data_IF_422487159391
#
_entry.id   IF_422487159391
#
_cell.length_a   1.000
_cell.length_b   1.000
_cell.length_c   1.000
_cell.angle_alpha   90.00
_cell.angle_beta   90.00
_cell.angle_gamma   90.00
#
_symmetry.space_group_name_H-M   'P 1'
#
loop_
_entity.id
_entity.type
_entity.pdbx_description
1 polymer ?
#
# COMPACT_ATOMS: atom_id res chain seq x y z
N UNK A 1 36.40 42.77 3.79
CA UNK A 1 37.66 42.22 3.86
C UNK A 1 37.49 40.43 3.26
N UNK A 2 37.95 39.86 2.26
CA UNK A 2 39.26 39.41 2.46
C UNK A 2 39.40 38.39 3.18
N UNK A 3 40.14 37.21 2.26
CA UNK A 3 40.67 35.64 2.68
C UNK A 3 39.34 34.60 2.33
N UNK A 4 39.35 33.87 2.05
CA UNK A 4 39.89 32.66 1.62
C UNK A 4 40.68 31.60 2.41
N UNK A 5 40.88 30.36 2.42
CA UNK A 5 41.68 29.46 2.36
C UNK A 5 41.58 29.38 4.36
N UNK A 6 42.22 28.11 4.42
CA UNK A 6 42.37 26.54 4.36
C UNK A 6 42.10 24.89 4.88
N UNK A 7 42.34 23.51 4.37
CA UNK A 7 42.33 22.69 4.96
C UNK A 7 43.83 22.69 6.69
N UNK A 8 43.06 21.65 7.48
CA UNK A 8 43.93 20.89 7.85
C UNK A 8 42.96 20.28 9.16
N UNK A 9 43.30 18.55 9.51
CA UNK A 9 44.19 17.48 9.64
C UNK A 9 44.13 17.91 11.74
N UNK A 10 43.77 16.63 11.89
CA UNK A 10 43.92 16.60 13.72
C UNK A 10 42.73 15.48 14.11
N UNK A 11 43.81 14.12 13.42
CA UNK A 11 44.45 13.27 14.17
C UNK A 11 44.14 13.10 15.87
N UNK A 12 43.48 12.20 15.80
CA UNK A 12 43.78 11.64 17.57
C UNK A 12 43.84 9.97 17.56
N UNK A 13 45.71 10.32 17.46
CA UNK A 13 46.22 9.09 17.84
C UNK A 13 45.80 8.62 19.57
N UNK A 14 44.85 7.59 19.23
CA UNK A 14 44.75 6.75 20.68
C UNK A 14 45.63 5.75 20.13
N UNK A 15 46.96 6.08 20.82
CA UNK A 15 47.99 4.61 20.71
C UNK A 15 47.85 4.29 22.34
N UNK A 16 47.48 3.77 22.62
CA UNK A 16 47.76 3.09 24.14
C UNK A 16 48.54 1.81 23.80
N UNK A 17 50.06 1.55 23.75
CA UNK A 17 50.43 0.48 23.51
C UNK A 17 50.42 0.13 24.97
N UNK A 18 50.33 -1.23 25.04
CA UNK A 18 50.48 -2.05 26.47
C UNK A 18 51.41 -3.70 25.48
N UNK A 19 52.34 -4.16 26.48
CA UNK A 19 53.53 -4.36 25.70
C UNK A 19 52.86 -6.42 26.13
N UNK A 20 53.31 -6.84 24.49
CA UNK A 20 54.02 -8.22 24.32
C UNK A 20 53.91 -8.71 25.90
N UNK A 21 53.55 -10.37 25.22
CA UNK A 21 53.96 -11.97 25.44
C UNK A 21 54.52 -12.69 24.49
N UNK A 22 55.32 -13.14 23.79
CA UNK A 22 55.27 -14.13 23.91
C UNK A 22 54.82 -14.96 22.41
N UNK A 23 55.99 -14.77 21.42
CA UNK A 23 55.86 -15.55 20.22
C UNK A 23 55.15 -16.94 19.66
N UNK A 24 54.55 -17.25 18.80
CA UNK A 24 54.98 -18.28 17.67
C UNK A 24 54.85 -17.66 16.18
N UNK A 25 55.82 -17.86 15.16
CA UNK A 25 55.95 -17.45 14.04
C UNK A 25 54.81 -18.45 12.86
N UNK A 26 54.14 -17.58 12.65
CA UNK A 26 53.03 -18.10 11.91
C UNK A 26 52.31 -17.88 10.95
N UNK A 27 52.48 -18.02 9.55
CA UNK A 27 52.45 -17.27 8.05
C UNK A 27 50.41 -16.69 7.80
N UNK A 28 50.46 -16.06 7.35
CA UNK A 28 49.49 -15.01 6.13
C UNK A 28 48.34 -15.36 7.39
N UNK A 29 47.33 -14.14 7.14
CA UNK A 29 46.55 -13.77 6.95
C UNK A 29 46.05 -12.39 7.07
N UNK A 30 45.97 -11.70 5.75
CA UNK A 30 45.52 -10.17 5.35
C UNK A 30 44.17 -10.22 6.01
N UNK A 31 43.86 -9.46 7.29
CA UNK A 31 42.96 -8.97 7.95
C UNK A 31 42.11 -8.23 6.90
N UNK A 32 41.47 -9.16 6.40
CA UNK A 32 39.72 -8.49 5.46
C UNK A 32 39.35 -7.63 6.31
N UNK A 33 39.26 -6.31 6.67
CA UNK A 33 38.40 -5.44 6.92
C UNK A 33 37.08 -5.89 6.03
N UNK A 34 35.93 -6.06 6.93
CA UNK A 34 34.49 -6.65 6.43
C UNK A 34 34.09 -5.42 5.46
N UNK A 35 34.12 -5.73 3.92
CA UNK A 35 33.61 -4.89 2.95
C UNK A 35 32.14 -4.73 3.45
N UNK A 36 31.84 -3.15 3.78
CA UNK A 36 30.08 -3.21 3.71
C UNK A 36 29.94 -3.84 2.36
N UNK A 37 28.71 -4.89 2.60
CA UNK A 37 28.71 -5.66 1.49
C UNK A 37 27.78 -4.36 0.73
N UNK A 38 28.21 -4.54 -0.39
CA UNK A 38 27.51 -3.65 -1.57
C UNK A 38 26.03 -4.33 -2.06
N UNK A 39 24.81 -4.70 -0.93
CA UNK A 39 23.80 -5.14 -1.63
C UNK A 39 23.34 -4.97 -2.93
N UNK A 40 23.06 -6.16 -3.53
CA UNK A 40 22.95 -6.01 -5.36
C UNK A 40 21.49 -5.14 -5.54
N UNK A 41 21.77 -4.34 -6.86
CA UNK A 41 20.73 -3.37 -7.00
C UNK A 41 19.44 -4.84 -7.19
N UNK A 42 19.19 -5.79 -7.71
CA UNK A 42 17.67 -6.22 -7.57
C UNK A 42 17.64 -6.76 -5.99
N UNK A 43 18.24 -6.72 -5.31
CA UNK A 43 18.31 -7.09 -3.81
C UNK A 43 17.16 -5.81 -3.03
N UNK A 44 17.81 -4.69 -4.11
CA UNK A 44 16.85 -3.59 -3.36
C UNK A 44 15.48 -3.34 -3.91
N UNK A 45 15.71 -3.36 -4.99
CA UNK A 45 14.08 -3.13 -6.47
C UNK A 45 13.40 -4.43 -5.15
N UNK A 46 13.74 -5.62 -5.21
CA UNK A 46 12.92 -6.79 -4.53
C UNK A 46 12.54 -6.28 -2.94
N UNK A 47 12.92 -5.37 -1.89
CA UNK A 47 12.79 -4.56 -0.95
C UNK A 47 12.42 -3.68 -1.14
N UNK A 48 12.19 -2.97 -1.72
CA UNK A 48 11.49 -1.74 -2.16
C UNK A 48 9.97 -2.24 -2.43
N UNK A 49 9.74 -3.10 -3.59
CA UNK A 49 8.81 -3.78 -4.05
C UNK A 49 7.81 -4.67 -2.62
N UNK A 50 8.63 -4.98 -1.75
CA UNK A 50 7.88 -5.67 -0.80
C UNK A 50 7.53 -4.46 0.30
N UNK A 51 8.09 -3.04 0.70
CA UNK A 51 8.30 -2.20 1.61
C UNK A 51 6.51 -1.65 0.68
N UNK A 52 6.62 -1.48 -0.04
CA UNK A 52 5.43 -0.92 -1.15
C UNK A 52 4.37 -1.58 -0.55
N UNK A 53 4.25 -3.00 -0.92
CA UNK A 53 3.34 -3.86 -1.00
C UNK A 53 2.72 -4.01 0.78
N UNK A 54 3.48 -4.22 1.27
CA UNK A 54 3.49 -3.81 3.41
C UNK A 54 3.10 -2.65 3.85
N UNK A 55 3.08 -2.19 3.05
CA UNK A 55 2.14 -0.50 3.48
C UNK A 55 0.89 -0.96 2.50
N UNK A 56 1.02 -1.27 1.62
CA UNK A 56 -0.33 -1.33 0.65
C UNK A 56 -1.63 -2.25 1.51
N UNK A 57 -0.62 -3.39 2.43
CA UNK A 57 -1.47 -4.10 3.21
C UNK A 57 -1.80 -4.06 4.50
N UNK A 58 -1.07 -2.58 4.84
CA UNK A 58 -1.54 -1.99 5.99
C UNK A 58 -2.86 -1.51 5.74
N UNK A 59 -2.64 0.05 4.87
CA UNK A 59 -3.62 0.74 4.07
C UNK A 59 -4.94 0.04 3.89
N UNK A 60 -4.98 -1.12 3.19
CA UNK A 60 -5.67 -1.86 3.34
C UNK A 60 -7.07 -2.17 4.49
N UNK A 61 -6.11 -2.60 5.51
CA UNK A 61 -6.50 -2.53 6.79
C UNK A 61 -7.58 -1.36 7.78
N UNK A 62 -6.86 -0.76 7.15
CA UNK A 62 -7.58 0.86 7.62
C UNK A 62 -8.64 1.25 6.98
N UNK A 63 -8.57 1.00 6.14
CA UNK A 63 -9.88 0.90 4.48
C UNK A 63 -10.86 0.03 5.17
N UNK A 64 -10.67 -1.21 5.40
CA UNK A 64 -11.45 -1.96 6.32
C UNK A 64 -12.10 -1.64 7.78
N UNK A 65 -11.47 -0.80 8.39
CA UNK A 65 -11.76 -0.65 9.73
C UNK A 65 -12.42 0.89 9.42
N UNK A 66 -12.23 1.79 8.99
CA UNK A 66 -13.33 2.52 7.89
C UNK A 66 -14.20 2.34 8.04
N UNK A 67 -14.63 1.44 7.07
CA UNK A 67 -15.61 0.86 6.45
C UNK A 67 -16.56 0.27 7.35
N UNK A 68 -15.45 -0.77 8.11
CA UNK A 68 -16.22 -1.06 9.26
C UNK A 68 -17.23 -0.76 10.50
N UNK A 69 -16.27 0.41 11.07
CA UNK A 69 -16.48 1.09 12.13
C UNK A 69 -17.74 2.26 11.72
N UNK A 70 -18.10 2.53 10.47
CA UNK A 70 -19.43 3.69 10.26
C UNK A 70 -20.52 2.89 10.34
N UNK A 71 -20.28 1.42 10.70
CA UNK A 71 -22.04 1.54 10.87
C UNK A 71 -22.92 1.25 9.65
N UNK A 72 -22.40 1.81 8.19
CA UNK A 72 -23.40 1.52 7.32
C UNK A 72 -23.50 3.35 6.95
N UNK A 73 -23.25 4.33 7.92
CA UNK A 73 -23.48 5.82 7.55
C UNK A 73 -22.26 6.20 7.42
N UNK A 74 -21.62 6.63 6.32
CA UNK A 74 -20.49 7.45 6.44
C UNK A 74 -21.20 8.61 5.07
N UNK A 75 -20.82 9.98 5.73
CA UNK A 75 -20.79 11.40 4.66
C UNK A 75 -19.79 10.91 3.98
N UNK A 76 -20.50 11.52 2.63
CA UNK A 76 -20.09 11.62 0.89
C UNK A 76 -18.71 12.32 1.26
N UNK A 77 -17.71 12.88 2.31
CA UNK A 77 -16.68 13.62 2.67
C UNK A 77 -15.75 12.40 2.68
N UNK A 78 -16.06 11.13 3.59
CA UNK A 78 -15.82 10.01 4.45
C UNK A 78 -15.23 8.73 3.13
N UNK A 79 -16.37 9.27 2.27
CA UNK A 79 -17.10 7.87 1.39
C UNK A 79 -15.76 8.65 0.00
N UNK A 80 -15.61 9.38 -0.11
CA UNK A 80 -14.48 10.45 -1.35
C UNK A 80 -13.28 9.80 -0.74
N UNK A 81 -12.83 10.24 0.46
CA UNK A 81 -11.81 10.09 1.22
C UNK A 81 -11.03 8.65 0.90
N UNK A 82 -11.46 7.98 1.37
CA UNK A 82 -11.87 6.07 1.57
C UNK A 82 -11.66 6.01 -0.43
N UNK A 83 -12.52 6.18 -0.96
CA UNK A 83 -11.60 6.02 -2.57
C UNK A 83 -10.38 7.00 -2.60
N UNK A 84 -10.21 7.79 -2.27
CA UNK A 84 -8.94 8.61 -2.87
C UNK A 84 -7.82 7.26 -2.57
N UNK A 85 -7.89 6.54 -1.19
CA UNK A 85 -6.92 5.58 -0.98
C UNK A 85 -7.31 4.43 -1.46
N UNK A 86 -8.24 3.44 -1.92
CA UNK A 86 -8.30 3.04 -2.70
C UNK A 86 -7.53 3.22 -4.33
N UNK A 87 -7.73 4.03 -4.96
CA UNK A 87 -7.02 4.80 -5.62
C UNK A 87 -5.74 4.82 -6.02
N UNK A 88 -5.10 5.49 -4.84
CA UNK A 88 -3.96 5.33 -4.32
C UNK A 88 -3.19 3.93 -4.41
N UNK A 89 -3.90 3.25 -3.91
CA UNK A 89 -3.74 1.71 -3.38
C UNK A 89 -3.50 0.78 -5.01
N UNK A 90 -4.62 0.81 -5.56
CA UNK A 90 -4.65 0.49 -7.00
C UNK A 90 -3.81 1.02 -7.77
N UNK A 91 -3.05 1.89 -7.89
CA UNK A 91 -2.10 2.74 -8.45
C UNK A 91 -0.63 1.68 -8.42
N UNK A 92 -0.62 1.93 -7.12
CA UNK A 92 0.45 0.97 -6.26
C UNK A 92 0.88 -0.58 -7.03
N UNK A 93 -0.43 -1.30 -6.48
CA UNK A 93 -0.88 -2.63 -7.00
C UNK A 93 -0.29 -2.32 -8.55
N UNK A 94 -0.98 -1.90 -9.69
CA UNK A 94 -0.13 -1.74 -10.94
C UNK A 94 1.06 -1.79 -11.51
N UNK A 95 1.82 -0.61 -10.58
CA UNK A 95 2.81 0.02 -10.66
C UNK A 95 3.97 -1.04 -10.14
N UNK A 96 3.44 -2.17 -9.15
CA UNK A 96 4.00 -3.10 -8.59
C UNK A 96 3.71 -4.47 -9.59
N UNK A 97 2.76 -4.41 -10.46
CA UNK A 97 2.26 -5.47 -10.79
C UNK A 97 3.24 -5.19 -12.68
N UNK A 98 3.36 -3.88 -12.86
CA UNK A 98 4.48 -3.86 -14.33
C UNK A 98 6.01 -4.18 -13.89
N UNK A 99 5.79 -3.85 -12.54
CA UNK A 99 7.53 -4.18 -12.28
C UNK A 99 7.92 -5.86 -12.19
N UNK A 100 6.45 -6.52 -12.12
CA UNK A 100 7.19 -7.72 -11.97
C UNK A 100 7.04 -8.77 -13.01
N UNK A 101 6.18 -7.74 -14.22
CA UNK A 101 6.12 -8.32 -15.34
C UNK A 101 7.36 -8.30 -16.26
N UNK A 102 8.46 -6.85 -15.61
CA UNK A 102 9.56 -6.81 -16.02
C UNK A 102 10.91 -7.55 -15.90
N UNK A 103 10.43 -7.92 -14.46
CA UNK A 103 11.66 -9.08 -13.47
C UNK A 103 11.57 -10.57 -14.23
N UNK A 104 10.30 -10.97 -14.97
CA UNK A 104 9.87 -11.87 -15.34
C UNK A 104 10.93 -12.39 -16.61
N UNK A 105 11.43 -11.88 -17.18
CA UNK A 105 12.40 -12.10 -18.44
C UNK A 105 13.63 -12.33 -17.54
N UNK A 106 13.78 -11.82 -16.90
CA UNK A 106 15.40 -11.58 -16.28
C UNK A 106 15.46 -12.40 -14.81
N UNK A 107 14.66 -13.14 -14.43
CA UNK A 107 14.65 -14.26 -13.17
C UNK A 107 15.28 -15.59 -13.55
N UNK A 108 16.33 -15.78 -13.03
CA UNK A 108 16.85 -17.46 -13.02
C UNK A 108 16.25 -18.07 -11.91
N UNK A 109 16.33 -19.41 -12.33
CA UNK A 109 15.64 -20.54 -11.37
C UNK A 109 16.54 -20.46 -10.09
N UNK A 110 16.52 -20.79 -9.02
CA UNK A 110 17.44 -21.05 -7.57
C UNK A 110 18.43 -19.45 -7.72
N UNK A 111 17.78 -18.65 -8.17
CA UNK A 111 18.54 -17.62 -7.68
C UNK A 111 18.57 -16.85 -5.99
N UNK A 112 19.20 -16.23 -5.45
CA UNK A 112 19.19 -15.62 -3.78
C UNK A 112 17.95 -15.16 -3.65
N UNK A 113 17.44 -14.56 -4.64
CA UNK A 113 16.34 -13.82 -4.87
C UNK A 113 14.68 -14.24 -4.60
N UNK A 114 14.80 -15.62 -4.34
CA UNK A 114 13.70 -16.46 -4.78
C UNK A 114 12.36 -16.37 -3.59
N UNK A 115 13.71 -15.85 -2.06
CA UNK A 115 13.12 -15.49 -0.89
C UNK A 115 12.64 -14.39 -1.08
N UNK A 116 12.96 -13.43 -1.36
CA UNK A 116 11.81 -12.12 -1.91
C UNK A 116 10.37 -12.52 -2.21
N UNK A 117 10.80 -13.00 -3.67
CA UNK A 117 10.17 -13.48 -4.87
C UNK A 117 8.91 -14.01 -3.88
N UNK A 118 8.98 -15.17 -3.07
CA UNK A 118 8.19 -16.24 -2.49
C UNK A 118 7.22 -15.26 -1.59
N UNK A 119 7.86 -14.07 -0.83
CA UNK A 119 7.34 -12.91 -0.41
C UNK A 119 6.56 -12.27 -0.91
N UNK A 120 7.39 -11.80 -2.33
CA UNK A 120 6.10 -11.17 -2.61
C UNK A 120 4.84 -11.51 -2.99
N UNK A 121 4.93 -13.01 -3.70
CA UNK A 121 3.96 -13.84 -3.29
C UNK A 121 2.55 -13.53 -2.69
N UNK A 122 3.26 -14.19 -1.62
CA UNK A 122 2.78 -14.06 -0.30
C UNK A 122 1.84 -13.24 0.29
N UNK A 123 2.25 -11.44 0.28
CA UNK A 123 1.86 -10.49 0.20
C UNK A 123 0.91 -10.41 -0.74
N UNK A 124 0.85 -10.25 -2.05
CA UNK A 124 0.12 -9.97 -3.30
C UNK A 124 -1.16 -10.99 -3.02
N UNK A 125 -1.21 -12.32 -2.39
CA UNK A 125 -2.08 -13.28 -1.95
C UNK A 125 -3.08 -12.06 -1.05
N UNK A 126 -2.42 -12.46 0.44
CA UNK A 126 -3.29 -11.07 1.12
C UNK A 126 -3.68 -10.30 1.02
N UNK A 127 -2.80 -9.23 0.03
CA UNK A 127 -3.83 -7.73 -0.06
C UNK A 127 -4.71 -8.17 -1.55
N UNK A 128 -4.47 -9.23 -1.96
CA UNK A 128 -6.26 -9.64 -3.24
C UNK A 128 -6.97 -10.47 -1.91
N UNK A 129 -6.91 -11.06 -1.60
CA UNK A 129 -7.93 -10.90 0.01
C UNK A 129 -8.74 -10.02 0.73
N UNK A 130 -7.39 -8.81 1.11
CA UNK A 130 -8.36 -7.87 1.63
C UNK A 130 -9.15 -6.97 0.40
N UNK A 131 -8.54 -6.74 -0.48
CA UNK A 131 -9.44 -6.14 -1.62
C UNK A 131 -10.33 -6.43 -2.03
N UNK A 132 -10.77 -7.62 -1.88
CA UNK A 132 -12.02 -8.85 -2.24
C UNK A 132 -12.71 -8.57 -1.15
N UNK A 133 -12.33 -8.62 0.05
CA UNK A 133 -13.15 -8.00 1.35
C UNK A 133 -13.73 -6.26 1.11
N UNK A 134 -12.90 -5.75 0.93
CA UNK A 134 -13.27 -4.08 1.01
C UNK A 134 -14.48 -4.31 -0.57
N UNK A 135 -14.59 -4.99 -1.99
CA UNK A 135 -15.25 -4.64 -2.41
C UNK A 135 -16.36 -5.65 -1.93
N UNK A 136 -16.58 -6.52 -1.15
CA UNK A 136 -17.94 -7.02 -0.52
C UNK A 136 -18.42 -6.30 -0.05
N UNK A 137 -18.02 -5.17 1.02
CA UNK A 137 -18.45 -4.74 2.09
C UNK A 137 -18.76 -2.96 1.55
N UNK A 138 -18.09 -2.79 0.46
CA UNK A 138 -18.68 -1.72 -0.43
C UNK A 138 -19.77 -1.88 -1.50
N UNK A 139 -19.72 -3.38 -1.40
CA UNK A 139 -20.71 -3.86 -2.21
C UNK A 139 -22.40 -4.07 -1.76
N UNK A 140 -22.43 -4.43 -0.26
CA UNK A 140 -23.30 -4.72 0.73
C UNK A 140 -23.72 -2.76 0.91
N UNK A 141 -22.94 -1.99 1.20
CA UNK A 141 -23.09 -0.48 1.56
C UNK A 141 -24.22 0.01 0.06
N UNK A 142 -23.62 -0.26 -0.90
CA UNK A 142 -24.42 0.02 -2.14
C UNK A 142 -25.58 -0.33 -2.35
N UNK A 143 -25.85 -1.30 -1.96
CA UNK A 143 -27.30 -2.78 -1.88
C UNK A 143 -27.97 -1.99 -0.74
N UNK A 144 -27.59 -1.45 0.76
CA UNK A 144 -28.05 -0.87 1.78
C UNK A 144 -28.41 0.66 1.26
N UNK A 145 -27.91 1.23 1.35
CA UNK A 145 -28.12 2.86 0.56
C UNK A 145 -29.29 2.77 -0.54
N UNK A 146 -29.44 1.87 -1.45
CA UNK A 146 -30.43 1.76 -2.64
C UNK A 146 -31.83 1.41 -2.03
N UNK A 147 -31.63 0.70 -0.56
CA UNK A 147 -32.82 0.28 0.30
C UNK A 147 -33.31 1.21 0.99
N UNK A 148 -32.47 1.86 1.80
CA UNK A 148 -33.24 3.38 2.93
C UNK A 148 -33.39 4.45 2.12
N UNK A 149 -32.79 4.69 0.36
CA UNK A 149 -33.22 5.92 -0.03
C UNK A 149 -34.21 5.95 -0.94
N UNK A 150 -34.43 4.36 -1.13
CA UNK A 150 -36.31 4.13 -1.88
C UNK A 150 -37.21 3.84 -0.81
N UNK A 151 -36.80 3.77 0.65
CA UNK A 151 -38.00 3.91 1.75
C UNK A 151 -38.49 5.07 2.56
N UNK A 152 -36.99 6.05 2.29
CA UNK A 152 -37.44 7.37 2.93
C UNK A 152 -37.82 8.38 1.82
N UNK A 153 -37.68 7.69 0.31
CA UNK A 153 -38.32 8.79 -0.73
C UNK A 153 -40.07 8.69 -0.58
N UNK A 154 -40.77 6.94 -0.16
CA UNK A 154 -42.03 6.98 -0.31
C UNK A 154 -43.05 7.46 1.17
N UNK A 155 -42.17 7.55 1.97
CA UNK A 155 -42.83 8.33 3.60
C UNK A 155 -43.05 9.80 3.61
N UNK A 156 -41.93 10.51 2.27
CA UNK A 156 -42.15 12.03 2.11
C UNK A 156 -43.23 12.60 2.07
N UNK A 157 -44.44 11.80 1.08
CA UNK A 157 -45.48 12.45 0.45
C UNK A 157 -46.78 13.17 1.33
N UNK A 158 -46.96 12.35 2.88
CA UNK A 158 -47.74 12.63 3.63
C UNK A 158 -47.80 13.49 5.15
N UNK A 159 -46.86 14.54 4.79
CA UNK A 159 -47.27 15.79 5.82
C UNK A 159 -47.15 17.19 5.32
N UNK A 160 -48.49 17.65 5.50
CA UNK A 160 -48.52 19.18 5.22
C UNK A 160 -47.77 20.15 5.68
N UNK A 161 -46.87 21.18 5.24
CA UNK A 161 -46.81 22.23 6.05
C UNK A 161 -45.69 22.94 5.25
N UNK A 162 -45.88 24.44 4.31
CA UNK A 162 -45.03 25.62 4.34
C UNK A 162 -43.88 25.19 3.70
N UNK A 163 -43.62 25.94 2.75
CA UNK A 163 -42.36 26.13 1.94
C UNK A 163 -40.86 26.73 2.98
N UNK A 164 -40.49 26.40 4.66
CA UNK A 164 -39.32 26.44 5.18
C UNK A 164 -39.28 24.82 5.15
N UNK A 165 -40.18 23.83 5.12
CA UNK A 165 -39.95 22.47 4.78
C UNK A 165 -39.59 22.20 3.81
N UNK A 166 -39.79 23.26 2.43
CA UNK A 166 -39.91 22.67 0.99
C UNK A 166 -37.92 23.21 1.18
N UNK A 167 -37.22 24.08 1.59
CA UNK A 167 -35.76 24.31 1.40
C UNK A 167 -34.97 23.34 2.38
N UNK A 168 -35.49 22.68 3.50
CA UNK A 168 -35.02 21.67 4.76
C UNK A 168 -34.75 20.39 3.69
N UNK A 169 -35.81 20.46 3.03
CA UNK A 169 -36.12 19.35 1.91
C UNK A 169 -35.64 18.76 1.04
N UNK A 170 -35.43 19.93 0.24
CA UNK A 170 -33.99 20.48 -0.76
C UNK A 170 -32.83 19.74 -0.45
N UNK A 171 -32.48 20.34 0.48
CA UNK A 171 -30.99 20.15 0.98
C UNK A 171 -30.85 19.06 1.75
N UNK A 172 -31.70 18.36 2.37
CA UNK A 172 -31.89 16.78 2.74
C UNK A 172 -31.56 15.93 0.99
N UNK A 173 -32.55 16.05 0.48
CA UNK A 173 -32.60 15.71 -0.95
C UNK A 173 -30.90 15.82 -1.58
N UNK A 174 -30.51 16.84 -1.68
CA UNK A 174 -29.06 16.78 -2.41
C UNK A 174 -28.36 16.48 -1.85
N UNK A 175 -27.92 16.24 -0.60
CA UNK A 175 -27.17 15.40 0.42
C UNK A 175 -27.20 14.11 0.49
N UNK A 176 -28.16 13.66 0.33
CA UNK A 176 -29.03 12.13 -0.19
C UNK A 176 -27.97 11.80 -1.62
N UNK A 177 -28.32 12.68 -2.29
CA UNK A 177 -27.65 12.40 -3.65
C UNK A 177 -26.68 12.28 -3.85
N UNK A 178 -25.89 13.13 -3.46
CA UNK A 178 -24.20 13.13 -3.13
C UNK A 178 -23.67 12.14 -2.36
N UNK A 179 -24.54 11.47 -1.25
CA UNK A 179 -23.67 10.26 -0.45
C UNK A 179 -24.16 9.53 -1.76
N UNK A 180 -25.02 9.26 -2.31
CA UNK A 180 -25.67 8.28 -3.42
C UNK A 180 -24.53 8.09 -4.79
N UNK A 181 -23.93 8.91 -5.01
CA UNK A 181 -23.10 9.55 -5.78
C UNK A 181 -21.89 9.06 -4.96
N UNK A 182 -21.80 9.11 -4.16
CA UNK A 182 -20.14 9.08 -3.44
C UNK A 182 -19.83 7.74 -3.39
N UNK A 183 -21.47 6.54 -2.66
CA UNK A 183 -21.02 5.37 -2.56
C UNK A 183 -20.93 4.80 -4.11
N UNK A 184 -22.04 4.85 -5.39
CA UNK A 184 -21.65 4.91 -6.44
C UNK A 184 -19.84 5.02 -7.24
N UNK A 185 -19.46 6.10 -6.97
CA UNK A 185 -18.08 6.25 -6.97
C UNK A 185 -17.08 5.25 -6.21
N UNK A 186 -16.87 5.15 -4.79
CA UNK A 186 -16.67 4.48 -4.06
C UNK A 186 -16.54 3.05 -4.79
N UNK A 187 -17.26 2.25 -5.13
CA UNK A 187 -17.76 1.16 -5.89
C UNK A 187 -17.05 0.90 -7.29
N UNK A 188 -16.49 1.67 -7.83
CA UNK A 188 -16.42 2.36 -8.91
C UNK A 188 -15.19 1.46 -8.68
N UNK A 189 -14.36 2.53 -7.81
CA UNK A 189 -13.19 2.14 -7.43
C UNK A 189 -12.56 1.30 -6.37
N UNK A 190 -13.18 0.25 -5.84
CA UNK A 190 -13.49 -0.52 -4.99
C UNK A 190 -13.27 -1.58 -6.31
N UNK A 191 -13.84 -1.62 -7.55
CA UNK A 191 -14.33 -2.52 -8.65
C UNK A 191 -12.85 -2.47 -9.32
N UNK A 192 -11.79 -1.31 -9.18
CA UNK A 192 -10.27 -1.27 -10.04
C UNK A 192 -9.78 -1.69 -9.09
N UNK A 193 -9.31 -1.18 -7.73
CA UNK A 193 -8.84 -2.34 -6.81
C UNK A 193 -8.88 -3.58 -7.11
N UNK A 194 -10.01 -3.79 -7.07
CA UNK A 194 -10.40 -5.48 -7.38
C UNK A 194 -9.62 -5.92 -8.70
N UNK A 195 -9.52 -5.14 -9.77
CA UNK A 195 -8.71 -5.46 -11.06
C UNK A 195 -7.29 -5.73 -10.75
N UNK A 196 -6.78 -4.65 -10.32
CA UNK A 196 -5.21 -4.20 -9.69
C UNK A 196 -4.65 -5.44 -9.00
N UNK A 197 -5.67 -5.66 -7.90
CA UNK A 197 -5.34 -6.95 -7.07
C UNK A 197 -5.07 -8.08 -7.76
N UNK A 198 -5.34 -8.06 -8.61
CA UNK A 198 -5.96 -9.59 -9.39
C UNK A 198 -4.51 -9.89 -10.59
N UNK A 199 -4.38 -8.80 -11.26
CA UNK A 199 -3.15 -8.50 -11.85
C UNK A 199 -1.60 -8.37 -11.37
N UNK A 200 -1.91 -7.93 -9.95
CA UNK A 200 -0.60 -8.34 -9.08
C UNK A 200 -0.35 -9.41 -8.47
N UNK A 201 -1.60 -10.30 -7.92
CA UNK A 201 -1.94 -11.87 -7.51
C UNK A 201 -0.92 -12.91 -8.81
N UNK A 202 -1.63 -12.51 -9.98
CA UNK A 202 -1.01 -13.48 -10.94
C UNK A 202 0.18 -13.37 -11.57
N UNK A 203 0.57 -11.77 -11.69
CA UNK A 203 2.35 -11.26 -11.98
C UNK A 203 2.84 -12.12 -10.82
N UNK A 204 2.57 -11.82 -9.71
CA UNK A 204 3.12 -12.18 -8.67
C UNK A 204 3.57 -14.13 -8.73
N UNK A 205 2.36 -14.30 -8.85
CA UNK A 205 2.24 -15.91 -8.94
C UNK A 205 3.08 -16.34 -10.01
N UNK A 206 3.18 -15.60 -11.18
CA UNK A 206 4.69 -16.20 -12.26
C UNK A 206 5.63 -15.96 -12.58
N UNK A 207 5.72 -15.15 -11.82
CA UNK A 207 7.03 -14.46 -11.08
C UNK A 207 8.03 -15.33 -10.14
N UNK A 208 6.91 -16.34 -9.58
CA UNK A 208 6.97 -17.34 -8.44
C UNK A 208 7.32 -18.72 -9.21
N UNK A 209 6.61 -19.09 -9.77
CA UNK A 209 6.77 -20.08 -10.81
C UNK A 209 8.56 -19.48 -11.38
N UNK A 210 8.63 -19.00 -12.35
CA UNK A 210 9.98 -18.62 -12.78
C UNK A 210 11.22 -18.36 -11.85
N UNK A 211 11.04 -17.98 -10.96
CA UNK A 211 12.06 -18.23 -9.61
C UNK A 211 12.34 -19.63 -8.84
N UNK A 212 11.67 -20.34 -9.14
CA UNK A 212 11.61 -22.05 -8.81
C UNK A 212 11.95 -22.95 -9.99
#
# INVERSE_FOLDING_TARGET
>A
MKIKFALSAGLVITAGMGLAFASSAGKAAAAQTPAASQEDAKTREYKDVLFKLVRQDEYLDEALETLGAANGRMSAHDLSAVGLSLKMIAGNLNRVSSINKTDFSSVQGGSMHARYINTIFSYSAKVNRKAARIGSVVGQMAANYKRSAMRDAVSSKKVGGKVRARKARGANLTRLLEEQKAVEDLAADAKKLRAASRGLNATSKWLYIASK
#
